data_IF_433760117903
#
_entry.id   IF_433760117903
#
_cell.length_a   1.000
_cell.length_b   1.000
_cell.length_c   1.000
_cell.angle_alpha   90.00
_cell.angle_beta   90.00
_cell.angle_gamma   90.00
#
_symmetry.space_group_name_H-M   'P 1'
#
loop_
_entity.id
_entity.type
_entity.pdbx_description
1 polymer ?
#
# COMPACT_ATOMS: atom_id res chain seq x y z
N UNK A 1 61.00 44.55 -21.73
CA UNK A 1 59.99 43.31 -21.97
C UNK A 1 59.58 42.29 -20.59
N UNK A 2 61.17 42.34 -20.30
CA UNK A 2 61.20 40.85 -19.37
C UNK A 2 60.80 41.10 -18.20
N UNK A 3 59.95 42.16 -17.55
CA UNK A 3 59.41 42.77 -16.25
C UNK A 3 57.99 42.32 -16.67
N UNK A 4 56.83 42.69 -17.55
CA UNK A 4 55.79 41.69 -18.00
C UNK A 4 55.63 40.50 -17.98
N UNK A 5 56.10 39.93 -18.54
CA UNK A 5 56.18 38.30 -18.35
C UNK A 5 56.29 37.47 -16.99
N UNK A 6 57.26 37.92 -15.58
CA UNK A 6 57.22 37.95 -14.43
C UNK A 6 55.95 38.50 -13.71
N UNK A 7 55.47 39.34 -14.28
CA UNK A 7 54.11 40.10 -13.09
C UNK A 7 53.36 38.84 -13.50
N UNK A 8 53.18 38.54 -14.92
CA UNK A 8 52.12 37.40 -15.49
C UNK A 8 52.27 35.78 -14.75
N UNK A 9 53.50 35.68 -14.75
CA UNK A 9 53.39 34.71 -13.97
C UNK A 9 53.24 34.25 -12.85
N UNK A 10 53.50 35.44 -11.45
CA UNK A 10 53.27 35.45 -10.17
C UNK A 10 51.92 35.79 -9.79
N UNK A 11 50.91 36.52 -10.81
CA UNK A 11 49.55 36.32 -10.99
C UNK A 11 49.18 35.49 -11.18
N UNK A 12 49.63 34.31 -12.36
CA UNK A 12 49.02 33.17 -12.47
C UNK A 12 49.00 32.16 -11.08
N UNK A 13 50.86 31.96 -10.55
CA UNK A 13 50.65 31.53 -9.31
C UNK A 13 49.91 31.86 -8.15
N UNK A 14 50.12 33.13 -8.02
CA UNK A 14 48.71 33.41 -6.83
C UNK A 14 47.09 33.20 -7.46
N UNK A 15 46.77 33.04 -8.44
CA UNK A 15 45.54 32.35 -9.15
C UNK A 15 45.25 31.16 -8.84
N UNK A 16 45.97 30.04 -8.83
CA UNK A 16 46.43 29.14 -8.44
C UNK A 16 46.24 28.00 -7.20
N UNK A 17 47.16 28.97 -6.19
CA UNK A 17 47.07 29.16 -5.10
C UNK A 17 45.64 29.07 -4.51
N UNK A 18 45.04 30.05 -4.58
CA UNK A 18 43.72 31.18 -4.52
C UNK A 18 42.72 29.71 -4.70
N UNK A 19 42.83 29.09 -6.02
CA UNK A 19 41.81 28.45 -6.48
C UNK A 19 42.00 27.01 -5.38
N UNK A 20 43.37 26.58 -4.68
CA UNK A 20 43.83 25.37 -4.77
C UNK A 20 42.97 25.47 -3.05
N UNK A 21 43.64 26.42 -2.28
CA UNK A 21 43.10 26.64 -0.92
C UNK A 21 41.23 26.74 -0.91
N UNK A 22 40.48 27.23 -2.07
CA UNK A 22 38.96 27.36 -2.26
C UNK A 22 38.58 25.63 -2.05
N UNK A 23 39.31 25.12 -3.16
CA UNK A 23 38.43 23.78 -3.44
C UNK A 23 38.74 22.76 -2.13
N UNK A 24 39.96 22.89 -1.26
CA UNK A 24 40.10 22.39 -0.36
C UNK A 24 39.37 22.63 0.99
N UNK A 25 38.60 24.06 1.10
CA UNK A 25 37.82 24.50 1.95
C UNK A 25 36.61 23.78 1.60
N UNK A 26 35.86 23.65 0.12
CA UNK A 26 35.11 23.01 -0.03
C UNK A 26 34.67 21.40 -0.24
N UNK A 27 36.06 21.09 0.29
CA UNK A 27 36.03 19.31 0.61
C UNK A 27 35.83 19.11 2.08
N UNK A 28 36.11 19.97 2.85
CA UNK A 28 35.98 20.12 4.42
C UNK A 28 34.60 19.83 4.87
N UNK A 29 33.76 21.05 3.94
CA UNK A 29 32.39 21.55 4.10
C UNK A 29 31.59 20.24 4.06
N UNK A 30 32.08 19.33 2.43
CA UNK A 30 31.18 18.24 2.18
C UNK A 30 31.32 17.05 3.19
N UNK A 31 32.53 17.20 3.78
CA UNK A 31 32.83 15.74 4.88
C UNK A 31 32.22 16.21 6.13
N UNK A 32 31.64 17.27 6.51
CA UNK A 32 30.51 16.93 7.77
C UNK A 32 29.28 16.94 7.02
N UNK A 33 28.74 17.23 6.29
CA UNK A 33 27.48 16.84 5.56
C UNK A 33 27.57 14.85 5.53
N UNK A 34 28.81 14.60 5.21
CA UNK A 34 28.91 13.08 4.92
C UNK A 34 28.68 12.32 6.11
N UNK A 35 29.08 13.16 7.21
CA UNK A 35 29.51 12.37 8.65
C UNK A 35 28.15 12.90 9.19
N UNK A 36 27.24 13.65 9.11
CA UNK A 36 25.65 13.88 9.69
C UNK A 36 25.22 12.93 8.58
N UNK A 37 25.21 12.83 7.51
CA UNK A 37 24.47 11.31 7.08
C UNK A 37 24.78 9.99 7.82
N UNK A 38 25.90 9.59 7.84
CA UNK A 38 26.64 8.51 8.97
C UNK A 38 25.72 8.23 10.38
N UNK A 39 25.99 9.22 10.90
CA UNK A 39 24.64 9.54 12.24
C UNK A 39 23.61 8.93 12.12
N UNK A 40 22.77 9.10 11.29
CA UNK A 40 21.39 8.86 10.53
C UNK A 40 21.33 7.96 10.70
N UNK A 41 22.22 6.50 10.43
CA UNK A 41 22.27 4.85 10.28
C UNK A 41 21.87 4.47 11.11
N UNK A 42 21.13 4.41 12.05
CA UNK A 42 20.15 3.85 13.26
C UNK A 42 19.23 2.83 12.65
N UNK A 43 19.31 2.14 12.81
CA UNK A 43 18.39 1.03 12.39
C UNK A 43 17.14 1.21 13.40
N UNK A 44 16.44 1.98 13.22
CA UNK A 44 14.70 2.64 13.14
C UNK A 44 13.75 1.34 12.88
N UNK A 45 13.59 0.14 12.94
CA UNK A 45 12.34 -0.88 12.79
C UNK A 45 11.52 -0.16 13.39
N UNK A 46 10.59 0.59 12.16
CA UNK A 46 9.50 1.44 12.41
C UNK A 46 8.35 0.83 11.45
N UNK A 47 8.06 -0.45 10.98
CA UNK A 47 7.46 -0.55 9.42
C UNK A 47 5.38 -0.77 9.89
N UNK A 48 5.16 0.47 10.02
CA UNK A 48 3.69 0.83 10.54
C UNK A 48 2.82 0.40 8.49
N UNK A 49 2.34 -0.66 8.77
CA UNK A 49 1.46 -0.85 8.13
C UNK A 49 -0.14 -1.04 8.63
N UNK A 50 -1.46 -1.20 8.25
CA UNK A 50 -2.86 -1.48 8.70
C UNK A 50 -2.96 -2.96 8.15
N UNK A 51 -3.36 -3.49 9.29
CA UNK A 51 -4.35 -4.66 9.18
C UNK A 51 -5.52 -4.84 8.30
N UNK A 52 -5.81 -5.36 7.41
CA UNK A 52 -7.18 -5.58 7.14
C UNK A 52 -8.44 -5.18 7.77
N UNK A 53 -9.52 -4.58 7.20
CA UNK A 53 -10.52 -4.56 8.37
C UNK A 53 -11.40 -5.65 8.01
N UNK A 54 -11.20 -6.97 7.17
CA UNK A 54 -12.22 -7.41 7.42
C UNK A 54 -12.52 -8.17 8.59
N UNK A 55 -13.67 -8.48 8.48
CA UNK A 55 -13.88 -8.78 9.95
C UNK A 55 -13.74 -10.59 10.07
N UNK A 56 -13.45 -11.44 9.11
CA UNK A 56 -12.91 -12.71 9.14
C UNK A 56 -11.46 -12.55 9.32
N UNK A 57 -10.66 -11.84 9.33
CA UNK A 57 -9.31 -11.68 9.68
C UNK A 57 -9.33 -11.06 10.72
N UNK A 58 -9.85 -9.84 11.57
CA UNK A 58 -10.09 -9.39 12.66
C UNK A 58 -10.34 -10.37 14.24
N UNK A 59 -11.34 -11.09 13.68
CA UNK A 59 -12.27 -12.06 14.94
C UNK A 59 -10.95 -12.87 15.04
N UNK A 60 -10.10 -14.00 14.37
CA UNK A 60 -8.88 -14.84 14.81
C UNK A 60 -8.61 -13.73 15.81
N UNK A 61 -7.43 -12.51 15.73
CA UNK A 61 -6.49 -11.50 16.30
C UNK A 61 -7.60 -11.11 17.81
N UNK A 62 -9.23 -10.44 17.64
CA UNK A 62 -9.69 -10.08 19.12
C UNK A 62 -9.70 -11.38 19.57
N UNK A 63 -9.99 -12.42 19.26
CA UNK A 63 -9.75 -13.71 19.88
C UNK A 63 -9.10 -13.95 20.95
N UNK A 64 -7.67 -14.09 20.11
CA UNK A 64 -6.14 -13.99 20.53
C UNK A 64 -5.88 -13.15 22.14
N UNK A 65 -6.25 -11.71 21.63
CA UNK A 65 -6.06 -10.94 22.97
C UNK A 65 -6.96 -11.39 24.00
N UNK A 66 -8.38 -11.70 23.73
CA UNK A 66 -9.21 -11.78 24.98
C UNK A 66 -8.31 -12.88 25.52
N UNK A 67 -7.91 -14.27 24.86
CA UNK A 67 -7.58 -15.66 25.54
C UNK A 67 -6.42 -15.43 26.44
N UNK A 68 -5.35 -14.24 25.72
CA UNK A 68 -3.95 -13.98 26.10
C UNK A 68 -4.29 -12.92 27.42
N UNK A 69 -5.39 -12.10 27.57
CA UNK A 69 -5.46 -11.39 28.48
C UNK A 69 -5.20 -9.97 28.50
N UNK A 70 -4.46 -9.95 27.06
CA UNK A 70 -3.82 -8.36 26.67
C UNK A 70 -4.93 -7.28 26.56
N UNK A 71 -4.43 -6.21 27.53
CA UNK A 71 -4.87 -5.04 27.83
C UNK A 71 -4.92 -3.72 26.44
N UNK A 72 -5.28 -4.10 25.07
CA UNK A 72 -5.14 -3.68 24.09
C UNK A 72 -7.16 -3.44 23.29
N UNK A 73 -7.37 -2.12 23.36
CA UNK A 73 -8.37 -1.57 22.65
C UNK A 73 -9.04 -2.52 21.36
N UNK A 74 -9.76 -3.35 21.15
CA UNK A 74 -10.34 -3.70 20.10
C UNK A 74 -11.63 -2.97 19.43
N UNK A 75 -12.07 -2.24 19.79
CA UNK A 75 -13.07 -1.34 19.36
C UNK A 75 -12.56 -0.05 18.00
N UNK A 76 -11.10 0.26 18.39
CA UNK A 76 -10.77 1.21 17.50
C UNK A 76 -9.60 0.24 16.42
N UNK A 77 -10.48 0.66 14.95
CA UNK A 77 -9.72 0.04 14.03
C UNK A 77 -9.88 0.68 12.64
N UNK A 78 -8.96 0.63 11.69
CA UNK A 78 -8.10 -0.46 11.39
C UNK A 78 -6.84 -0.38 12.34
N UNK A 79 -6.61 -1.44 13.19
CA UNK A 79 -5.23 -1.95 13.78
C UNK A 79 -4.14 -1.83 12.90
N UNK A 80 -2.94 -1.02 13.29
CA UNK A 80 -1.46 -0.81 13.32
C UNK A 80 -0.55 -2.17 13.14
N UNK A 81 -0.15 -3.15 11.93
CA UNK A 81 0.48 -4.12 12.19
C UNK A 81 1.77 -4.34 13.19
N UNK A 82 2.41 -3.11 13.06
CA UNK A 82 3.30 -2.70 14.23
C UNK A 82 3.10 -3.10 15.65
N UNK A 83 1.94 -1.91 16.63
CA UNK A 83 1.35 -2.56 17.49
C UNK A 83 0.75 -3.62 17.66
N UNK A 84 0.40 -4.33 16.77
CA UNK A 84 -0.05 -5.76 17.07
C UNK A 84 1.20 -7.16 17.26
N UNK A 85 2.42 -6.83 16.28
CA UNK A 85 3.28 -7.28 16.40
C UNK A 85 4.13 -7.21 17.68
N UNK A 86 4.61 -6.33 18.20
CA UNK A 86 4.51 -6.23 19.82
C UNK A 86 3.98 -6.74 20.57
N UNK A 87 2.79 -7.49 20.57
CA UNK A 87 1.75 -7.79 21.15
C UNK A 87 2.08 -9.26 20.98
N UNK A 88 0.80 -9.37 19.83
CA UNK A 88 0.86 -11.28 19.41
C UNK A 88 1.69 -10.67 18.09
N UNK A 89 2.52 -12.45 18.24
CA UNK A 89 3.18 -12.84 16.77
C UNK A 89 1.73 -13.03 15.74
N UNK A 90 1.69 -12.17 14.83
CA UNK A 90 0.65 -12.41 13.38
C UNK A 90 1.03 -13.25 12.65
N UNK A 91 1.78 -14.35 12.70
CA UNK A 91 1.89 -15.07 12.02
C UNK A 91 1.01 -16.20 11.70
N UNK A 92 0.26 -16.16 12.80
CA UNK A 92 -0.88 -17.81 13.84
C UNK A 92 -2.14 -17.08 12.35
N UNK A 93 -2.40 -15.47 12.48
CA UNK A 93 -3.51 -15.46 11.34
C UNK A 93 -3.20 -15.18 9.77
N UNK A 94 -1.71 -14.73 9.26
CA UNK A 94 -1.37 -15.31 8.02
C UNK A 94 -1.64 -17.20 7.82
N UNK A 95 -1.16 -17.68 8.81
CA UNK A 95 -1.62 -19.05 8.84
C UNK A 95 -2.46 -19.84 9.12
N UNK A 96 -3.75 -19.48 9.58
CA UNK A 96 -4.90 -19.49 9.52
C UNK A 96 -5.76 -19.37 8.43
N UNK A 97 -5.45 -18.33 8.35
CA UNK A 97 -6.40 -17.95 6.70
C UNK A 97 -5.90 -18.61 5.32
N UNK A 98 -4.38 -19.10 5.69
CA UNK A 98 -3.74 -20.24 4.67
C UNK A 98 -4.31 -21.74 4.71
N UNK A 99 -4.54 -21.77 5.92
CA UNK A 99 -4.83 -23.25 6.07
C UNK A 99 -6.12 -24.12 5.88
N UNK A 100 -7.05 -23.33 5.22
CA UNK A 100 -8.22 -24.77 4.48
C UNK A 100 -8.41 -24.18 3.42
N UNK A 101 -7.65 -23.81 2.24
CA UNK A 101 -7.59 -23.72 1.01
C UNK A 101 -6.79 -24.79 -0.34
N UNK A 102 -7.30 -26.17 0.22
CA UNK A 102 -6.99 -27.26 -0.38
C UNK A 102 -5.23 -27.08 -0.97
N UNK A 103 -4.41 -27.41 0.05
CA UNK A 103 -3.06 -28.04 -0.67
C UNK A 103 -2.89 -29.07 -1.19
N UNK A 104 -2.55 -28.88 -2.57
CA UNK A 104 -1.99 -29.52 -3.45
C UNK A 104 -0.96 -29.39 -2.82
N UNK A 105 0.09 -30.65 -2.77
CA UNK A 105 1.17 -31.35 -2.14
C UNK A 105 2.41 -30.32 -2.95
N UNK A 106 2.20 -29.89 -3.97
CA UNK A 106 2.95 -28.87 -4.96
C UNK A 106 1.82 -28.16 -5.51
N UNK A 107 2.47 -26.68 -5.20
CA UNK A 107 1.54 -25.48 -6.38
C UNK A 107 2.99 -25.59 -7.47
N UNK A 108 2.29 -25.57 -8.51
CA UNK A 108 3.18 -24.87 -9.49
C UNK A 108 3.43 -23.57 -9.49
N UNK A 109 4.61 -22.81 -10.62
CA UNK A 109 4.75 -21.82 -10.24
C UNK A 109 3.82 -20.42 -10.69
N UNK A 110 2.91 -20.92 -11.75
CA UNK A 110 1.79 -20.05 -11.79
C UNK A 110 0.38 -20.27 -10.52
N UNK A 111 -0.46 -21.43 -10.33
CA UNK A 111 -0.53 -21.59 -9.47
C UNK A 111 -0.26 -20.65 -7.52
N UNK A 112 1.17 -21.13 -7.53
CA UNK A 112 1.62 -19.83 -6.15
C UNK A 112 1.54 -18.15 -7.09
N UNK A 113 1.54 -17.84 -8.06
CA UNK A 113 0.90 -16.66 -8.24
C UNK A 113 0.00 -16.34 -8.05
N UNK A 114 -0.91 -17.23 -8.71
CA UNK A 114 -2.49 -16.99 -8.46
C UNK A 114 -3.11 -17.02 -6.93
N UNK A 115 -2.70 -17.64 -6.27
CA UNK A 115 -3.18 -17.98 -4.53
C UNK A 115 -2.20 -17.40 -3.28
N UNK A 116 -1.18 -17.53 -3.72
CA UNK A 116 0.26 -17.15 -2.65
C UNK A 116 1.05 -16.19 -2.31
N UNK A 117 1.30 -15.56 -3.62
CA UNK A 117 1.84 -14.18 -3.49
C UNK A 117 1.46 -13.88 -4.26
N UNK A 118 1.93 -12.13 -4.00
CA UNK A 118 1.53 -11.21 -5.28
C UNK A 118 2.35 -11.21 -6.72
N UNK A 119 1.39 -10.66 -7.37
CA UNK A 119 1.42 -10.88 -8.80
C UNK A 119 3.09 -10.55 -9.39
N UNK A 120 3.40 -8.78 -9.04
CA UNK A 120 4.52 -8.45 -9.71
C UNK A 120 5.04 -7.80 -8.05
N UNK A 121 6.15 -7.76 -7.74
CA UNK A 121 6.91 -7.07 -5.91
C UNK A 121 8.21 -6.23 -6.74
N UNK A 122 8.27 -5.42 -6.35
CA UNK A 122 9.62 -4.90 -6.60
C UNK A 122 9.79 -4.45 -5.02
N UNK A 123 11.13 -4.77 -4.90
CA UNK A 123 11.34 -4.67 -2.93
C UNK A 123 12.96 -4.45 -2.97
N UNK A 124 13.50 -3.34 -2.60
CA UNK A 124 14.63 -3.38 -2.01
C UNK A 124 14.92 -3.11 -1.03
N UNK A 125 15.39 -2.63 -0.03
CA UNK A 125 15.86 -1.96 1.43
C UNK A 125 14.92 -0.71 1.94
N UNK A 126 14.35 -0.09 0.84
CA UNK A 126 13.86 1.49 1.31
C UNK A 126 12.29 1.18 0.68
N UNK A 127 12.35 0.20 -0.13
CA UNK A 127 11.22 0.34 -0.71
C UNK A 127 10.64 -1.12 -1.31
N UNK A 128 9.15 -0.93 -0.75
CA UNK A 128 8.40 -2.61 -1.09
C UNK A 128 7.35 -1.89 -1.98
N UNK A 129 7.04 -2.39 -3.51
CA UNK A 129 5.94 -2.07 -3.86
C UNK A 129 5.40 -3.47 -4.67
N UNK A 130 4.10 -3.44 -4.15
CA UNK A 130 3.48 -4.40 -5.03
C UNK A 130 2.35 -4.07 -5.77
N UNK A 131 1.96 -4.79 -6.92
CA UNK A 131 1.20 -5.05 -7.83
C UNK A 131 -0.13 -6.33 -7.74
N UNK A 132 -1.01 -6.48 -8.25
CA UNK A 132 -1.99 -7.49 -8.02
C UNK A 132 -3.08 -7.04 -8.93
N UNK A 133 -2.94 -7.86 -9.76
CA UNK A 133 -4.96 -7.27 -10.76
C UNK A 133 -5.65 -8.85 -9.61
N UNK A 134 -7.01 -8.02 -9.89
CA UNK A 134 -8.21 -8.08 -9.01
C UNK A 134 -9.27 -8.98 -10.25
N UNK A 135 -9.57 -10.23 -10.12
CA UNK A 135 -10.69 -10.59 -10.83
C UNK A 135 -12.02 -11.57 -9.69
N UNK A 136 -13.01 -11.13 -9.91
CA UNK A 136 -14.33 -11.54 -9.26
C UNK A 136 -15.24 -12.11 -10.30
N UNK A 137 -15.66 -13.02 -10.45
CA UNK A 137 -16.62 -13.72 -11.21
C UNK A 137 -17.14 -14.26 -10.30
N UNK A 138 -19.01 -13.94 -10.51
CA UNK A 138 -20.12 -14.84 -9.83
C UNK A 138 -20.99 -14.71 -10.56
N UNK A 139 -21.26 -16.38 -10.74
CA UNK A 139 -22.43 -16.74 -11.57
C UNK A 139 -23.90 -16.88 -10.67
N UNK A 140 -25.16 -16.63 -10.78
CA UNK A 140 -25.98 -17.46 -9.93
C UNK A 140 -27.38 -16.92 -11.36
N UNK A 141 -28.50 -17.62 -10.25
CA UNK A 141 -29.63 -17.83 -10.73
C UNK A 141 -31.15 -17.51 -9.92
N UNK A 142 -31.56 -16.49 -9.98
CA UNK A 142 -32.72 -16.11 -8.97
C UNK A 142 -33.96 -17.13 -9.30
N UNK A 143 -34.58 -18.13 -8.58
CA UNK A 143 -35.39 -19.15 -8.84
C UNK A 143 -36.94 -18.64 -8.54
N UNK A 144 -37.26 -17.70 -8.56
CA UNK A 144 -38.44 -17.22 -8.29
C UNK A 144 -38.86 -16.43 -9.89
N UNK A 145 -37.84 -15.53 -10.10
CA UNK A 145 -37.97 -15.27 -11.76
C UNK A 145 -36.83 -15.70 -12.80
N UNK A 146 -36.68 -16.87 -12.17
CA UNK A 146 -35.81 -17.13 -13.45
C UNK A 146 -34.76 -17.17 -14.48
N UNK A 147 -34.31 -15.91 -13.89
CA UNK A 147 -33.30 -14.64 -14.42
C UNK A 147 -31.93 -15.43 -13.73
N UNK A 148 -31.17 -14.86 -14.81
CA UNK A 148 -29.62 -15.37 -14.54
C UNK A 148 -29.50 -14.36 -14.30
N UNK A 149 -28.00 -14.42 -12.84
CA UNK A 149 -27.41 -12.79 -12.75
C UNK A 149 -26.31 -12.83 -12.46
N UNK A 150 -25.21 -12.02 -13.03
CA UNK A 150 -23.86 -12.31 -12.88
C UNK A 150 -23.10 -11.08 -12.26
N UNK A 151 -21.76 -11.16 -11.95
CA UNK A 151 -20.86 -9.77 -11.61
C UNK A 151 -19.09 -10.21 -12.34
N UNK A 152 -19.13 -9.44 -13.05
CA UNK A 152 -17.96 -9.65 -13.28
C UNK A 152 -17.08 -7.99 -12.78
N UNK A 153 -16.23 -9.02 -12.03
CA UNK A 153 -14.99 -7.36 -11.36
C UNK A 153 -13.97 -7.99 -12.20
N UNK A 154 -13.55 -6.75 -12.67
CA UNK A 154 -12.15 -6.17 -13.30
C UNK A 154 -11.19 -5.32 -12.41
N UNK A 155 -10.35 -5.73 -12.06
CA UNK A 155 -9.43 -4.28 -11.03
C UNK A 155 -7.94 -4.83 -10.79
N UNK A 156 -7.47 -3.55 -9.91
CA UNK A 156 -5.98 -4.01 -9.45
C UNK A 156 -5.72 -3.31 -8.42
N UNK A 157 -5.13 -3.46 -7.13
CA UNK A 157 -4.31 -3.21 -6.17
C UNK A 157 -3.23 -2.71 -6.55
N UNK A 158 -2.81 -1.65 -5.63
CA UNK A 158 -1.10 -1.67 -5.18
C UNK A 158 -1.20 -0.73 -4.22
N UNK A 159 -0.03 -1.92 -3.46
CA UNK A 159 0.44 -1.28 -2.24
C UNK A 159 2.01 -0.76 -2.41
N UNK A 160 2.25 -0.18 -1.17
CA UNK A 160 3.46 0.44 -1.47
C UNK A 160 4.04 1.28 -0.01
N UNK A 161 5.33 0.37 0.41
CA UNK A 161 5.93 0.97 1.80
C UNK A 161 6.98 1.82 1.20
N UNK A 162 7.41 2.59 1.61
CA UNK A 162 8.70 3.86 0.98
C UNK A 162 9.38 3.94 2.57
N UNK A 163 10.47 3.84 3.11
CA UNK A 163 11.39 3.44 4.22
C UNK A 163 10.40 3.00 4.88
N UNK A 164 10.64 3.42 6.23
CA UNK A 164 10.07 2.93 7.80
C UNK A 164 8.55 4.19 7.54
N UNK A 165 8.76 4.81 7.24
CA UNK A 165 7.71 6.49 7.47
C UNK A 165 6.38 6.51 6.72
N UNK A 166 6.49 5.93 5.59
CA UNK A 166 5.50 6.56 4.65
C UNK A 166 4.68 4.76 3.69
N UNK A 167 3.41 4.82 4.03
CA UNK A 167 2.92 3.43 3.16
C UNK A 167 1.91 3.50 2.54
N UNK A 168 1.39 3.50 1.67
CA UNK A 168 0.26 3.80 0.88
C UNK A 168 -0.67 2.57 0.13
N UNK A 169 -1.85 2.76 -0.02
CA UNK A 169 -2.46 2.33 -1.02
C UNK A 169 -3.31 2.61 -1.75
N UNK A 170 -3.83 2.08 -2.76
CA UNK A 170 -4.38 2.47 -4.05
C UNK A 170 -5.16 1.40 -4.61
N UNK A 171 -6.57 1.16 -4.65
CA UNK A 171 -7.15 0.06 -5.63
C UNK A 171 -8.21 0.75 -6.88
N UNK A 172 -8.33 0.12 -7.72
CA UNK A 172 -9.24 0.87 -9.00
C UNK A 172 -10.18 -0.94 -9.40
N UNK A 173 -11.42 -0.57 -8.92
CA UNK A 173 -12.37 -1.74 -9.22
C UNK A 173 -13.46 -1.00 -10.68
N UNK A 174 -13.93 -2.05 -11.75
CA UNK A 174 -15.07 -2.00 -12.49
C UNK A 174 -15.61 -3.09 -12.38
N UNK A 175 -16.88 -2.72 -12.41
CA UNK A 175 -17.72 -3.93 -12.00
C UNK A 175 -18.69 -4.05 -13.60
N UNK A 176 -19.16 -5.00 -13.72
CA UNK A 176 -20.82 -5.30 -14.35
C UNK A 176 -21.33 -6.50 -13.97
N UNK A 177 -22.52 -5.80 -13.63
CA UNK A 177 -23.27 -7.39 -13.02
C UNK A 177 -24.73 -6.87 -13.48
N UNK A 178 -25.91 -8.25 -13.51
CA UNK A 178 -26.82 -8.32 -13.71
C UNK A 178 -27.21 -8.82 -11.89
N UNK A 179 -27.97 -7.81 -11.40
CA UNK A 179 -28.80 -8.37 -10.03
C UNK A 179 -30.11 -8.92 -10.07
N UNK A 180 -30.36 -9.57 -8.96
CA UNK A 180 -31.44 -10.00 -8.61
C UNK A 180 -32.37 -8.68 -8.64
N UNK A 181 -33.76 -9.14 -8.85
CA UNK A 181 -34.83 -8.11 -8.71
C UNK A 181 -35.17 -7.30 -7.51
N UNK A 182 -35.03 -7.42 -6.46
CA UNK A 182 -34.96 -6.55 -5.34
C UNK A 182 -33.89 -6.02 -5.21
N UNK A 183 -32.81 -6.16 -5.82
CA UNK A 183 -31.02 -5.07 -5.81
C UNK A 183 -31.14 -4.09 -6.82
N UNK A 184 -31.76 -4.92 -8.61
CA UNK A 184 -31.99 -4.16 -9.34
C UNK A 184 -33.25 -3.08 -9.62
N UNK A 185 -34.39 -3.31 -8.87
CA UNK A 185 -35.48 -2.34 -8.70
C UNK A 185 -35.06 -1.26 -7.18
N UNK A 186 -33.63 -1.19 -6.45
CA UNK A 186 -33.17 -0.50 -5.38
C UNK A 186 -32.34 0.29 -6.41
N UNK A 187 -31.62 -0.26 -7.51
CA UNK A 187 -30.64 0.57 -8.21
C UNK A 187 -31.14 1.40 -9.29
N UNK A 188 -32.33 1.43 -9.61
CA UNK A 188 -33.17 1.84 -10.74
C UNK A 188 -33.50 3.23 -9.71
N UNK A 189 -33.99 2.90 -8.39
CA UNK A 189 -35.08 4.03 -7.71
C UNK A 189 -33.58 5.17 -7.15
N UNK A 190 -32.64 4.29 -6.87
CA UNK A 190 -31.07 5.48 -6.17
C UNK A 190 -30.13 5.68 -7.35
N UNK A 191 -29.89 5.13 -8.55
CA UNK A 191 -29.03 5.13 -9.64
C UNK A 191 -27.83 4.57 -9.18
N UNK A 192 -27.58 3.98 -7.65
CA UNK A 192 -26.48 3.64 -6.73
C UNK A 192 -26.45 2.35 -6.83
N UNK A 193 -25.23 1.63 -6.50
CA UNK A 193 -25.18 -0.12 -5.71
C UNK A 193 -24.35 0.58 -4.48
N UNK A 194 -25.11 -0.03 -4.06
CA UNK A 194 -24.96 -0.16 -2.16
C UNK A 194 -23.79 -0.40 -1.78
N UNK A 195 -22.74 0.25 -1.20
CA UNK A 195 -21.53 0.34 -1.01
C UNK A 195 -20.46 -0.06 -1.94
N UNK A 196 -20.63 1.07 -3.64
CA UNK A 196 -20.57 0.56 -4.74
C UNK A 196 -19.84 1.67 -5.38
N UNK A 197 -20.89 2.62 -4.79
CA UNK A 197 -21.05 3.79 -6.03
C UNK A 197 -22.41 3.82 -6.97
N UNK A 198 -22.24 5.18 -7.80
CA UNK A 198 -23.24 5.45 -8.51
C UNK A 198 -22.77 4.32 -10.14
N UNK A 199 -24.04 3.95 -10.79
CA UNK A 199 -23.63 3.42 -11.46
C UNK A 199 -24.65 3.61 -12.93
N UNK A 200 -23.99 3.27 -14.15
CA UNK A 200 -24.43 3.23 -15.66
C UNK A 200 -25.60 2.15 -15.76
N UNK A 201 -26.30 1.94 -16.99
CA UNK A 201 -27.32 1.26 -17.55
C UNK A 201 -26.43 0.57 -18.33
N UNK A 202 -25.79 -0.41 -18.35
CA UNK A 202 -24.84 -1.38 -19.31
C UNK A 202 -25.87 -2.40 -20.07
N UNK A 203 -26.20 -2.43 -21.67
CA UNK A 203 -27.27 -3.07 -22.15
C UNK A 203 -28.42 -2.92 -21.77
N UNK A 204 -29.21 -4.13 -22.08
CA UNK A 204 -30.58 -4.07 -21.22
C UNK A 204 -31.31 -4.22 -19.92
N UNK A 205 -30.33 -4.84 -19.37
CA UNK A 205 -30.79 -4.99 -17.79
C UNK A 205 -28.96 -5.38 -17.14
N UNK A 206 -28.64 -5.12 -17.15
CA UNK A 206 -27.03 -5.13 -16.72
C UNK A 206 -26.79 -3.24 -16.19
N UNK A 207 -26.06 -2.96 -15.16
CA UNK A 207 -25.04 -1.81 -14.85
C UNK A 207 -23.69 -2.36 -14.83
N UNK A 208 -22.99 -1.19 -14.75
CA UNK A 208 -21.77 -0.74 -14.65
C UNK A 208 -21.56 -0.12 -14.16
N UNK A 209 -20.49 -0.21 -12.97
CA UNK A 209 -20.07 1.05 -11.91
C UNK A 209 -18.29 0.26 -11.28
N UNK A 210 -17.93 1.70 -11.38
CA UNK A 210 -16.14 1.56 -10.63
C UNK A 210 -16.58 2.17 -9.34
N UNK A 211 -15.15 2.03 -8.84
CA UNK A 211 -14.95 2.70 -7.35
C UNK A 211 -13.42 2.51 -7.45
N UNK A 212 -12.95 3.32 -6.90
CA UNK A 212 -11.60 3.83 -6.68
C UNK A 212 -11.22 4.17 -5.22
N UNK A 213 -10.39 3.41 -3.88
CA UNK A 213 -9.92 3.91 -3.15
C UNK A 213 -8.45 4.46 -2.68
N UNK A 214 -7.58 4.86 -2.14
CA UNK A 214 -7.00 5.59 -1.62
C UNK A 214 -6.81 5.42 -0.53
N UNK A 215 -5.58 5.12 0.05
CA UNK A 215 -5.23 5.20 1.40
C UNK A 215 -3.39 5.61 1.35
N UNK A 216 -3.11 6.82 2.42
CA UNK A 216 -2.13 7.07 2.30
C UNK A 216 -1.77 7.33 4.00
N UNK A 217 -1.10 6.65 4.51
CA UNK A 217 -0.49 7.36 6.20
C UNK A 217 0.70 7.47 6.11
N UNK A 218 0.95 8.46 6.96
CA UNK A 218 2.37 8.96 7.12
C UNK A 218 2.56 8.95 8.82
N UNK A 219 3.96 8.43 9.04
CA UNK A 219 4.25 8.41 10.80
C UNK A 219 5.63 9.52 10.90
N UNK A 220 5.23 10.25 12.03
CA UNK A 220 6.28 11.45 12.16
C UNK A 220 7.03 10.84 13.37
N UNK A 221 8.50 11.21 13.09
CA UNK A 221 9.33 10.82 14.73
C UNK A 221 9.44 12.22 15.14
N UNK A 222 9.41 12.61 16.68
CA UNK A 222 9.33 10.99 17.28
C UNK A 222 7.84 10.59 17.54
N UNK A 223 7.53 9.40 17.93
CA UNK A 223 6.84 8.55 17.90
C UNK A 223 5.12 8.65 18.18
N UNK A 224 4.85 9.78 18.81
CA UNK A 224 3.46 10.24 19.42
C UNK A 224 2.02 10.72 18.30
N UNK A 225 2.26 10.77 16.87
CA UNK A 225 1.59 11.70 15.75
C UNK A 225 1.58 10.62 14.19
N UNK A 226 0.47 10.16 14.34
CA UNK A 226 0.42 9.13 13.39
C UNK A 226 -0.73 9.96 12.03
N UNK A 227 -0.19 10.26 10.66
CA UNK A 227 -1.61 11.26 9.90
C UNK A 227 -1.75 10.02 9.07
N UNK A 228 -3.23 9.70 9.04
CA UNK A 228 -3.83 8.79 7.82
C UNK A 228 -5.08 9.90 7.52
N UNK A 229 -4.65 9.41 5.98
CA UNK A 229 -5.69 10.18 4.99
C UNK A 229 -6.21 8.94 3.94
N UNK A 230 -7.63 8.36 4.69
CA UNK A 230 -8.40 7.74 3.60
C UNK A 230 -9.25 8.03 2.61
N UNK A 231 -9.18 8.06 1.30
CA UNK A 231 -10.13 9.17 0.28
C UNK A 231 -10.55 7.51 -0.55
N UNK A 232 -12.36 8.29 -0.61
CA UNK A 232 -12.97 7.08 -1.74
C UNK A 232 -13.57 7.92 -2.86
N UNK A 233 -12.87 7.42 -3.72
CA UNK A 233 -13.74 8.12 -4.85
C UNK A 233 -14.53 6.96 -6.01
N UNK A 234 -15.75 7.61 -5.99
CA UNK A 234 -16.63 6.56 -6.85
C UNK A 234 -16.27 7.52 -8.41
N UNK A 235 -16.07 6.48 -9.70
CA UNK A 235 -16.31 7.04 -10.96
C UNK A 235 -17.46 6.67 -11.18
N UNK A 236 -17.77 7.78 -11.96
CA UNK A 236 -19.49 8.15 -12.36
C UNK A 236 -20.03 9.01 -11.76
#
# INVERSE_FOLDING_TARGET
MKNFFIIRILNILKFISKKSKKMLFFQKKNFYIIFIFFIFSIKINAQNSFLPLNRSFNLPLERKIIIENINFQTSFKPYLENEFEELINLNFVYQTNKSKIFFFKKDSYFLRKLRKENFIIFKNNDFKITFDPIFNFEIGKNINSKKNTFTNTRGFSVRGKILYNFSFFTSFYENQSIFNDYIHKKVDEIYVVNGQGRVKPYKENAYDYAYSCGLISYTYFPINNNFKIFIFENKF
#
